data_IF_959764080819
#
_entry.id   IF_959764080819
#
_cell.length_a   1.000
_cell.length_b   1.000
_cell.length_c   1.000
_cell.angle_alpha   90.00
_cell.angle_beta   90.00
_cell.angle_gamma   90.00
#
_symmetry.space_group_name_H-M   'P 1'
#
loop_
_entity.id
_entity.type
_entity.pdbx_description
1 polymer ?
#
# COMPACT_ATOMS: atom_id res chain seq x y z
N UNK A 1 21.46 26.09 1.12
CA UNK A 1 20.34 25.52 1.50
C UNK A 1 20.49 24.41 1.34
N UNK A 2 20.26 23.61 2.36
CA UNK A 2 20.93 22.49 3.04
C UNK A 2 19.62 21.14 2.70
N UNK A 3 18.57 21.66 2.43
CA UNK A 3 17.21 20.67 1.68
C UNK A 3 17.58 20.55 0.29
N UNK A 4 17.29 18.85 0.28
CA UNK A 4 17.99 18.04 -1.71
C UNK A 4 16.30 17.77 -1.85
N UNK A 5 15.77 17.15 -0.57
CA UNK A 5 14.47 16.90 -1.43
C UNK A 5 13.28 16.38 0.03
N UNK A 6 12.68 15.22 -0.54
CA UNK A 6 12.18 14.45 0.37
C UNK A 6 11.84 12.69 -0.53
N UNK A 7 11.58 12.14 -0.05
CA UNK A 7 11.07 10.50 0.20
C UNK A 7 9.64 10.64 0.71
N UNK A 8 8.98 10.11 0.17
CA UNK A 8 7.51 9.84 0.60
C UNK A 8 6.66 9.20 -0.40
N UNK A 9 5.84 8.07 0.32
CA UNK A 9 5.05 6.95 -0.37
C UNK A 9 4.06 7.87 -1.32
N UNK A 10 4.22 6.62 -2.00
CA UNK A 10 3.43 6.71 -3.73
C UNK A 10 1.19 6.37 -3.33
N UNK A 11 1.13 7.21 -2.49
CA UNK A 11 -0.12 6.68 -1.93
C UNK A 11 -1.52 6.45 -3.03
N UNK A 12 -1.76 7.87 -4.21
CA UNK A 12 -2.10 7.50 -5.63
C UNK A 12 -2.23 6.19 -6.76
N UNK A 13 -0.33 5.38 -6.30
CA UNK A 13 -0.21 4.24 -6.62
C UNK A 13 -0.38 3.43 -6.19
N UNK A 14 -0.05 3.42 -4.45
CA UNK A 14 -0.80 2.67 -3.64
C UNK A 14 -2.51 2.31 -3.68
N UNK A 15 -3.14 3.25 -3.77
CA UNK A 15 -5.01 3.34 -3.85
C UNK A 15 -5.05 2.23 -5.43
N UNK A 16 -4.53 2.69 -6.46
CA UNK A 16 -4.57 1.79 -7.91
C UNK A 16 -4.26 0.60 -7.65
N UNK A 17 -2.96 -0.10 -6.93
CA UNK A 17 -3.02 -1.01 -6.66
C UNK A 17 -3.48 -1.80 -5.92
N UNK A 18 -4.40 -1.15 -5.01
CA UNK A 18 -5.15 -1.74 -3.42
C UNK A 18 -6.49 -2.33 -4.07
N UNK A 19 -7.19 -1.24 -5.36
CA UNK A 19 -8.33 -1.55 -6.17
C UNK A 19 -8.21 -2.28 -7.32
N UNK A 20 -6.83 -3.02 -7.73
CA UNK A 20 -6.26 -3.67 -8.91
C UNK A 20 -6.55 -5.13 -8.49
N UNK A 21 -6.01 -5.24 -6.52
CA UNK A 21 -5.77 -6.71 -6.27
C UNK A 21 -7.63 -7.07 -6.32
N UNK A 22 -8.25 -6.05 -5.88
CA UNK A 22 -10.13 -6.42 -5.55
C UNK A 22 -10.45 -6.61 -6.95
N UNK A 23 -10.43 -6.26 -8.16
CA UNK A 23 -10.41 -6.16 -9.34
C UNK A 23 -10.44 -7.66 -10.09
N UNK A 24 -9.30 -8.14 -9.49
CA UNK A 24 -8.39 -9.15 -10.35
C UNK A 24 -9.11 -10.17 -9.48
N UNK A 25 -9.66 -10.35 -8.39
CA UNK A 25 -10.81 -11.39 -7.72
C UNK A 25 -11.63 -11.52 -8.51
N UNK A 26 -12.66 -10.48 -8.44
CA UNK A 26 -13.99 -10.60 -9.17
C UNK A 26 -14.55 -9.49 -8.50
N UNK A 27 -13.97 -8.94 -7.66
CA UNK A 27 -15.01 -7.88 -6.73
C UNK A 27 -15.46 -6.42 -7.39
N UNK A 28 -16.43 -6.04 -7.52
CA UNK A 28 -16.95 -4.84 -8.42
C UNK A 28 -17.94 -3.86 -7.38
N UNK A 29 -18.52 -4.21 -6.45
CA UNK A 29 -19.15 -3.49 -5.77
C UNK A 29 -17.98 -3.30 -4.26
N UNK A 30 -17.00 -2.08 -3.91
CA UNK A 30 -16.23 -1.66 -3.49
C UNK A 30 -17.10 -0.60 -1.82
N UNK A 31 -17.12 -0.76 -1.04
CA UNK A 31 -17.18 0.17 0.05
C UNK A 31 -15.92 0.59 0.40
N UNK A 32 -15.77 2.03 0.92
CA UNK A 32 -15.01 2.65 1.35
C UNK A 32 -14.95 3.37 2.75
N UNK A 33 -13.47 3.13 3.56
CA UNK A 33 -13.68 3.76 5.15
C UNK A 33 -12.53 4.50 5.26
N UNK A 34 -12.86 5.77 5.30
CA UNK A 34 -11.89 6.60 5.62
C UNK A 34 -11.66 6.59 7.26
N UNK A 35 -10.30 7.59 7.45
CA UNK A 35 -10.08 8.13 8.48
C UNK A 35 -11.04 9.43 9.08
N UNK A 36 -10.55 10.45 8.29
CA UNK A 36 -11.29 11.83 9.00
C UNK A 36 -11.44 12.60 7.54
N UNK A 37 -12.28 13.24 7.22
CA UNK A 37 -12.48 14.21 6.43
C UNK A 37 -11.52 14.95 6.46
N UNK A 38 -10.80 15.13 4.50
CA UNK A 38 -9.71 15.99 4.72
C UNK A 38 -8.17 15.35 4.86
N UNK A 39 -8.19 14.52 5.33
CA UNK A 39 -6.60 13.70 5.60
C UNK A 39 -5.85 13.44 3.98
N UNK A 40 -5.01 14.12 4.36
CA UNK A 40 -4.16 14.04 2.81
C UNK A 40 -3.55 12.69 2.10
N UNK A 41 -3.03 11.89 3.17
CA UNK A 41 -3.28 11.03 3.00
C UNK A 41 -3.89 9.21 2.76
N UNK A 42 -5.23 9.65 3.48
CA UNK A 42 -6.24 8.86 2.51
C UNK A 42 -6.85 9.18 1.38
N UNK A 43 -6.58 11.27 0.75
CA UNK A 43 -7.54 11.32 -0.10
C UNK A 43 -6.05 11.10 -1.11
N UNK A 44 -5.21 11.25 -1.19
CA UNK A 44 -4.21 10.34 -1.93
C UNK A 44 -4.64 9.32 -3.00
N UNK A 45 -4.97 8.28 -1.10
CA UNK A 45 -5.41 6.73 -1.79
C UNK A 45 -6.91 6.84 -2.86
N UNK A 46 -7.63 7.69 -2.06
CA UNK A 46 -8.52 7.70 -2.52
C UNK A 46 -8.63 7.94 -4.34
N UNK A 47 -7.68 9.15 -4.48
CA UNK A 47 -7.50 9.18 -5.79
C UNK A 47 -7.37 8.02 -6.55
N UNK A 48 -6.17 7.33 -6.10
CA UNK A 48 -5.85 6.05 -6.71
C UNK A 48 -6.94 4.80 -7.22
N UNK A 49 -7.94 4.84 -5.93
CA UNK A 49 -9.33 3.87 -5.85
C UNK A 49 -10.07 4.38 -6.71
N UNK A 50 -9.86 5.92 -7.18
CA UNK A 50 -10.81 6.07 -8.61
C UNK A 50 -10.48 5.90 -9.58
N UNK A 51 -9.34 6.48 -10.15
CA UNK A 51 -8.19 6.37 -11.16
C UNK A 51 -8.52 4.54 -11.27
N UNK A 52 -8.19 3.49 -10.44
CA UNK A 52 -8.21 2.13 -10.81
C UNK A 52 -9.91 1.30 -11.66
N UNK A 53 -10.57 1.91 -10.66
CA UNK A 53 -11.67 1.83 -11.06
C UNK A 53 -12.45 2.26 -12.66
N UNK A 54 -11.90 3.60 -12.62
CA UNK A 54 -11.90 4.25 -13.64
C UNK A 54 -11.06 3.47 -15.12
N UNK A 55 -10.09 3.32 -14.76
CA UNK A 55 -9.05 2.14 -15.84
C UNK A 55 -9.84 1.23 -16.25
N UNK A 56 -10.18 0.18 -15.16
CA UNK A 56 -11.01 -0.91 -14.68
C UNK A 56 -12.19 -0.89 -15.90
N UNK A 57 -13.45 0.21 -15.68
CA UNK A 57 -14.28 0.37 -16.50
C UNK A 57 -14.49 0.66 -17.73
N UNK A 58 -12.85 1.56 -18.23
CA UNK A 58 -12.63 1.83 -19.67
C UNK A 58 -12.85 0.34 -20.54
N UNK A 59 -11.35 -0.41 -19.65
CA UNK A 59 -10.97 -1.51 -20.34
C UNK A 59 -12.03 -2.71 -20.50
N UNK A 60 -13.12 -2.90 -19.60
CA UNK A 60 -14.21 -3.56 -19.14
C UNK A 60 -15.69 -2.98 -19.54
N UNK A 61 -15.72 -2.57 -20.42
CA UNK A 61 -17.30 -2.09 -20.42
C UNK A 61 -18.53 -2.72 -20.01
N UNK A 62 -18.17 -4.07 -19.95
CA UNK A 62 -19.80 -5.13 -19.62
C UNK A 62 -19.41 -5.66 -18.25
N UNK A 63 -17.92 -5.51 -17.70
CA UNK A 63 -17.79 -5.56 -16.51
C UNK A 63 -17.37 -4.55 -15.11
N UNK A 64 -18.26 -3.73 -15.16
CA UNK A 64 -17.57 -2.92 -14.12
C UNK A 64 -17.74 -2.64 -12.86
N UNK A 65 -17.05 -1.98 -12.60
CA UNK A 65 -16.91 -2.10 -10.83
C UNK A 65 -17.17 -0.61 -10.57
N UNK A 66 -18.15 -0.25 -9.00
CA UNK A 66 -18.15 0.75 -8.61
C UNK A 66 -17.64 1.00 -7.23
N UNK A 67 -17.13 2.25 -6.72
CA UNK A 67 -16.84 2.64 -5.47
C UNK A 67 -17.98 3.60 -4.61
N UNK A 68 -18.47 3.27 -3.52
CA UNK A 68 -19.05 3.95 -2.36
C UNK A 68 -18.38 5.09 -2.27
N UNK A 69 -19.62 6.18 -1.45
CA UNK A 69 -19.11 7.16 -0.95
C UNK A 69 -18.09 6.99 0.59
N UNK A 70 -17.06 7.51 0.43
CA UNK A 70 -16.51 7.20 1.97
C UNK A 70 -17.13 7.47 3.28
N UNK A 71 -17.62 6.06 3.89
CA UNK A 71 -17.65 6.93 5.77
C UNK A 71 -16.55 6.37 6.15
N UNK A 72 -16.53 7.98 7.34
CA UNK A 72 -15.25 8.66 7.84
C UNK A 72 -15.47 7.72 9.35
N UNK A 73 -14.61 6.74 9.50
CA UNK A 73 -14.51 5.95 11.21
C UNK A 73 -13.79 6.75 12.18
N UNK A 74 -12.67 7.74 11.95
CA UNK A 74 -12.09 7.86 12.23
C UNK A 74 -10.48 6.99 12.89
N UNK A 75 -10.01 7.13 13.85
CA UNK A 75 -8.67 5.98 13.95
C UNK A 75 -8.95 5.23 15.05
N UNK A 76 -10.09 4.28 15.02
CA UNK A 76 -10.52 3.35 16.14
C UNK A 76 -11.72 2.50 15.35
N UNK A 77 -11.42 1.13 15.79
CA UNK A 77 -12.17 0.05 15.91
C UNK A 77 -13.52 0.30 15.78
N UNK A 78 -14.24 0.68 16.73
CA UNK A 78 -15.73 1.15 16.62
C UNK A 78 -16.24 1.56 15.82
N UNK A 79 -15.18 3.04 14.60
CA UNK A 79 -15.84 3.21 13.76
C UNK A 79 -15.71 2.55 12.69
N UNK A 80 -14.52 1.98 12.11
CA UNK A 80 -14.56 1.31 11.37
C UNK A 80 -15.45 0.04 11.46
N UNK A 81 -16.27 -0.49 12.43
CA UNK A 81 -17.17 -1.26 12.84
C UNK A 81 -18.12 -0.54 11.84
N UNK A 82 -19.77 0.09 12.57
CA UNK A 82 -19.92 1.18 12.59
C UNK A 82 -20.06 1.49 11.16
N UNK A 83 -18.26 1.65 10.03
CA UNK A 83 -18.82 2.17 9.15
C UNK A 83 -19.23 0.94 8.17
N UNK A 84 -18.09 -0.26 8.34
CA UNK A 84 -18.51 -1.55 7.74
C UNK A 84 -20.15 -2.01 7.70
N UNK A 85 -20.75 -1.83 8.85
CA UNK A 85 -21.94 -2.16 8.85
C UNK A 85 -22.79 -1.05 8.79
N UNK A 86 -22.43 0.06 8.25
CA UNK A 86 -23.23 0.81 7.68
C UNK A 86 -23.54 0.20 6.09
N UNK A 87 -22.35 0.71 5.26
CA UNK A 87 -21.72 0.16 4.34
C UNK A 87 -22.74 -2.03 3.57
N UNK A 88 -22.14 -2.53 4.04
CA UNK A 88 -23.35 -3.64 4.31
C UNK A 88 -24.66 -3.66 4.55
N UNK A 89 -25.26 -2.78 5.12
CA UNK A 89 -26.69 -2.50 5.57
C UNK A 89 -27.08 -1.30 4.02
N UNK A 90 -26.35 -0.50 3.24
CA UNK A 90 -26.71 0.50 2.64
C UNK A 90 -26.70 -0.28 1.12
N UNK A 91 -25.84 -1.60 0.98
CA UNK A 91 -25.56 -1.61 -0.03
C UNK A 91 -25.42 -4.18 0.05
N UNK A 92 -26.80 -4.10 -0.30
CA UNK A 92 -26.59 -5.98 -0.37
C UNK A 92 -25.65 -6.67 -1.08
N UNK A 93 -25.28 -6.27 -2.13
CA UNK A 93 -24.41 -6.66 -3.41
C UNK A 93 -23.02 -6.25 -3.31
N UNK A 94 -22.81 -5.48 -1.64
CA UNK A 94 -21.65 -5.13 -1.44
C UNK A 94 -20.39 -6.42 -1.69
N UNK A 95 -19.19 -6.54 -2.29
CA UNK A 95 -18.55 -7.54 -2.68
C UNK A 95 -17.28 -7.37 -1.81
N UNK A 96 -16.64 -5.79 -1.59
CA UNK A 96 -15.18 -5.59 -1.02
C UNK A 96 -15.43 -4.62 -0.57
N UNK A 97 -14.30 -4.17 1.03
CA UNK A 97 -14.08 -3.68 1.55
C UNK A 97 -12.45 -2.54 1.49
N UNK A 98 -12.58 -1.49 1.42
CA UNK A 98 -10.99 -0.21 1.79
C UNK A 98 -11.31 -0.13 2.87
N UNK A 99 -10.79 -0.34 4.26
CA UNK A 99 -10.86 0.62 5.44
C UNK A 99 -9.15 1.24 5.09
N UNK A 100 -9.09 1.96 5.96
CA UNK A 100 -8.30 3.23 5.69
C UNK A 100 -7.05 1.98 7.02
N UNK A 101 -5.98 1.76 6.45
CA UNK A 101 -5.27 1.34 7.51
C UNK A 101 -4.09 2.06 7.97
N UNK A 102 -3.35 1.82 8.86
CA UNK A 102 -2.53 2.56 9.97
C UNK A 102 -2.42 1.84 11.04
N UNK A 103 -1.86 0.83 11.53
CA UNK A 103 -1.48 0.43 13.29
C UNK A 103 -3.21 -0.68 13.57
N UNK A 104 -4.07 -0.61 12.83
CA UNK A 104 -4.87 -1.71 12.24
C UNK A 104 -6.50 -1.44 12.76
N UNK A 105 -6.63 0.06 13.43
CA UNK A 105 -7.87 0.72 14.46
C UNK A 105 -9.32 0.14 13.62
N UNK A 106 -9.23 0.86 12.14
CA UNK A 106 -10.57 1.30 10.87
C UNK A 106 -10.48 -0.38 11.05
N UNK A 107 -9.28 -0.96 10.23
CA UNK A 107 -9.11 -2.77 9.30
C UNK A 107 -9.64 -3.11 10.62
N UNK A 108 -9.43 -3.02 12.02
CA UNK A 108 -9.84 -4.30 12.48
C UNK A 108 -11.13 -4.52 13.31
N UNK A 109 -12.08 -2.71 13.03
CA UNK A 109 -13.33 -3.14 13.16
C UNK A 109 -13.98 -3.47 12.20
N UNK A 110 -13.86 -3.36 11.01
CA UNK A 110 -14.04 -3.76 9.87
C UNK A 110 -14.16 -5.34 9.85
N UNK A 111 -13.01 -5.85 10.05
CA UNK A 111 -12.87 -7.23 9.91
C UNK A 111 -13.62 -7.55 10.61
N UNK A 112 -13.90 -7.57 12.07
CA UNK A 112 -14.64 -7.96 12.88
C UNK A 112 -16.08 -7.88 12.96
N UNK A 113 -16.35 -6.39 11.90
CA UNK A 113 -18.11 -6.60 11.40
C UNK A 113 -18.26 -7.55 10.26
N UNK A 114 -17.40 -7.33 9.15
CA UNK A 114 -17.56 -8.55 8.55
C UNK A 114 -17.82 -9.78 8.93
N UNK A 115 -17.16 -10.27 9.87
CA UNK A 115 -16.85 -11.71 10.50
C UNK A 115 -17.95 -12.18 11.33
N UNK A 116 -18.82 -11.29 11.97
CA UNK A 116 -20.02 -11.16 12.91
C UNK A 116 -21.07 -11.34 12.24
N UNK A 117 -21.29 -10.92 10.98
CA UNK A 117 -22.39 -10.81 9.93
C UNK A 117 -22.27 -11.95 8.83
N UNK A 118 -21.14 -12.76 8.96
CA UNK A 118 -21.01 -14.49 8.76
C UNK A 118 -20.64 -14.05 7.29
N UNK A 119 -19.84 -13.12 6.87
CA UNK A 119 -19.86 -12.57 5.38
C UNK A 119 -18.00 -12.42 5.37
N UNK A 120 -17.51 -13.31 5.94
CA UNK A 120 -16.01 -13.55 5.17
C UNK A 120 -15.70 -14.24 4.44
N UNK A 121 -16.41 -15.21 3.57
CA UNK A 121 -16.39 -15.19 2.34
C UNK A 121 -16.96 -14.44 0.88
N UNK A 122 -17.74 -13.89 1.64
CA UNK A 122 -18.50 -13.18 0.33
C UNK A 122 -18.27 -11.48 0.70
N UNK A 123 -17.43 -10.67 1.28
CA UNK A 123 -16.79 -9.76 1.39
C UNK A 123 -15.40 -9.96 1.29
N UNK A 124 -14.32 -9.19 0.47
CA UNK A 124 -12.79 -9.30 0.26
C UNK A 124 -12.60 -7.96 1.01
N UNK A 125 -11.58 -7.98 1.63
CA UNK A 125 -11.13 -6.80 2.30
C UNK A 125 -9.96 -6.72 1.98
N UNK A 126 -9.02 -5.69 1.55
CA UNK A 126 -7.84 -4.91 1.22
C UNK A 126 -7.32 -3.85 2.30
N UNK A 127 -6.23 -3.20 2.76
CA UNK A 127 -5.90 -2.44 3.43
C UNK A 127 -4.44 -2.01 2.82
N UNK A 128 -3.70 -0.91 4.07
CA UNK A 128 -2.21 -0.45 4.63
C UNK A 128 -1.70 -0.85 5.36
N UNK A 129 -0.96 -1.01 5.53
CA UNK A 129 -0.01 -1.24 7.09
C UNK A 129 -0.01 -2.82 7.60
N UNK A 130 0.72 -3.60 6.84
CA UNK A 130 0.98 -4.57 7.27
C UNK A 130 0.14 -5.32 8.81
N UNK A 131 -0.77 -6.18 8.63
CA UNK A 131 -0.99 -6.62 10.08
C UNK A 131 -0.15 -7.66 10.60
N UNK A 132 0.22 -8.00 11.88
CA UNK A 132 1.12 -9.23 12.66
C UNK A 132 0.15 -10.24 11.89
N UNK A 133 -0.80 -10.83 12.00
CA UNK A 133 -1.58 -12.00 11.67
C UNK A 133 -1.87 -12.09 10.16
N UNK A 134 -1.40 -11.13 9.14
CA UNK A 134 -1.47 -10.89 7.81
C UNK A 134 -2.02 -12.48 7.18
N UNK A 135 -0.63 -13.53 7.42
CA UNK A 135 -0.40 -14.78 6.72
C UNK A 135 -1.88 -15.55 7.10
N UNK A 136 -2.02 -15.52 8.32
CA UNK A 136 -3.48 -16.14 8.80
C UNK A 136 -4.58 -15.98 8.63
N UNK A 137 -4.80 -14.47 7.88
CA UNK A 137 -5.83 -13.49 7.21
C UNK A 137 -6.32 -13.71 5.94
N UNK A 138 -4.59 -14.42 5.34
CA UNK A 138 -5.10 -14.46 3.91
C UNK A 138 -5.50 -15.81 3.89
N UNK A 139 -4.82 -16.83 4.45
CA UNK A 139 -5.32 -18.43 4.32
C UNK A 139 -6.53 -18.14 4.54
N UNK A 140 -7.12 -17.61 5.59
CA UNK A 140 -8.72 -18.00 6.21
C UNK A 140 -9.47 -16.96 5.32
N UNK A 141 -9.30 -16.35 4.73
CA UNK A 141 -9.85 -15.19 4.04
C UNK A 141 -10.19 -13.98 4.35
N UNK A 142 -10.06 -13.48 6.01
CA UNK A 142 -10.56 -12.62 6.03
C UNK A 142 -9.82 -11.18 5.81
N UNK A 143 -8.64 -11.25 5.12
CA UNK A 143 -7.72 -10.42 4.21
C UNK A 143 -7.57 -11.01 2.85
N UNK A 144 -7.91 -10.05 1.74
CA UNK A 144 -7.67 -10.85 0.89
C UNK A 144 -6.00 -9.79 0.11
N UNK A 145 -5.62 -9.11 0.88
CA UNK A 145 -4.61 -7.97 0.53
C UNK A 145 -3.69 -6.99 1.33
N UNK A 146 -3.26 -6.78 1.44
CA UNK A 146 -2.57 -5.42 2.11
C UNK A 146 -0.71 -4.50 1.40
N UNK A 147 -1.14 -3.80 1.47
CA UNK A 147 0.46 -2.98 1.31
C UNK A 147 0.51 -2.65 2.36
N UNK A 148 2.19 -2.25 2.30
CA UNK A 148 2.87 -1.94 3.30
C UNK A 148 4.59 -1.79 3.35
N UNK A 149 5.41 -1.97 3.66
CA UNK A 149 6.86 -2.23 3.97
C UNK A 149 7.90 -0.47 3.78
N UNK A 150 6.79 0.08 3.72
CA UNK A 150 7.20 2.02 3.56
C UNK A 150 8.68 2.18 4.52
N UNK A 151 8.77 1.64 5.56
CA UNK A 151 9.67 1.44 6.82
C UNK A 151 10.62 1.24 5.88
N UNK A 152 11.05 0.92 4.80
CA UNK A 152 12.34 1.00 3.74
C UNK A 152 12.95 2.06 3.45
N UNK A 153 11.72 3.27 3.57
CA UNK A 153 11.58 4.08 2.41
C UNK A 153 13.24 5.52 3.75
N UNK A 154 13.52 5.03 4.84
CA UNK A 154 14.86 6.04 5.36
C UNK A 154 15.68 5.33 4.98
N UNK A 155 16.14 4.19 4.65
CA UNK A 155 17.26 4.28 3.64
C UNK A 155 17.43 4.70 2.68
N UNK A 156 16.33 5.26 1.61
CA UNK A 156 16.78 6.11 0.43
C UNK A 156 17.04 7.66 0.70
N UNK A 157 16.18 8.04 1.56
CA UNK A 157 16.58 9.59 2.36
C UNK A 157 17.89 9.35 3.36
N UNK A 158 18.71 8.64 3.67
CA UNK A 158 20.04 8.72 4.15
C UNK A 158 20.90 8.69 3.27
N UNK A 159 20.61 7.48 2.18
CA UNK A 159 21.41 7.53 1.11
C UNK A 159 21.56 9.21 -0.24
N UNK A 160 20.41 9.17 0.03
CA UNK A 160 20.24 10.92 -0.67
C UNK A 160 21.26 11.81 -0.20
N UNK A 161 20.78 11.70 1.24
CA UNK A 161 21.70 13.11 1.91
C UNK A 161 23.08 12.70 2.46
N UNK A 162 23.31 11.40 2.15
CA UNK A 162 24.74 10.90 2.26
C UNK A 162 25.98 11.18 0.80
N UNK A 163 25.35 10.52 -0.22
CA UNK A 163 25.78 11.17 -1.28
C UNK A 163 25.99 12.32 -1.83
N UNK A 164 24.45 12.97 -1.04
CA UNK A 164 24.92 14.72 -1.24
C UNK A 164 26.19 15.00 -0.91
N UNK A 165 26.28 15.10 0.43
CA UNK A 165 27.27 15.18 1.34
C UNK A 165 28.88 14.82 1.03
N UNK A 166 28.72 13.75 0.45
CA UNK A 166 29.98 13.15 -0.61
C UNK A 166 30.18 13.84 -1.90
N UNK A 167 29.44 14.50 -2.08
CA UNK A 167 29.94 15.49 -3.60
C UNK A 167 29.23 14.42 -4.84
N UNK A 168 28.56 13.20 -4.41
CA UNK A 168 28.40 12.20 -5.95
C UNK A 168 27.21 12.63 -6.68
N UNK A 169 26.56 14.02 -6.39
CA UNK A 169 25.57 14.49 -6.98
C UNK A 169 26.16 15.59 -7.89
N UNK A 170 26.89 15.55 -8.51
CA UNK A 170 27.39 16.64 -9.71
C UNK A 170 26.59 17.66 -10.47
N UNK A 171 25.82 17.39 -10.98
CA UNK A 171 24.39 17.86 -11.42
C UNK A 171 23.11 18.09 -10.58
N UNK A 172 23.53 18.21 -9.42
CA UNK A 172 22.68 18.27 -8.64
C UNK A 172 22.22 20.19 -8.62
N UNK A 173 21.44 21.01 -8.98
CA UNK A 173 21.11 22.10 -9.58
C UNK A 173 20.17 22.76 -8.06
N UNK A 174 20.62 22.25 -7.10
CA UNK A 174 20.02 22.94 -6.15
C UNK A 174 18.07 23.30 -6.18
N UNK A 175 17.97 22.00 -6.60
CA UNK A 175 16.18 22.18 -6.81
C UNK A 175 15.92 20.93 -5.84
N UNK A 176 14.74 21.30 -5.26
CA UNK A 176 13.89 20.18 -4.41
C UNK A 176 13.96 18.68 -5.51
N UNK A 177 14.10 18.01 -4.57
CA UNK A 177 14.06 16.61 -5.55
C UNK A 177 13.03 15.50 -4.81
N UNK A 178 11.95 15.31 -5.79
CA UNK A 178 10.58 14.46 -4.61
C UNK A 178 11.09 13.45 -5.53
N UNK A 179 10.96 12.29 -4.59
CA UNK A 179 11.62 11.02 -4.47
C UNK A 179 10.21 10.01 -4.00
N UNK A 180 9.31 9.81 -4.95
CA UNK A 180 8.00 8.45 -4.19
C UNK A 180 8.57 7.04 -4.64
N UNK A 181 8.45 6.63 -3.55
CA UNK A 181 8.60 5.29 -2.62
C UNK A 181 7.43 4.54 -2.66
N UNK A 182 8.30 3.48 -3.74
CA UNK A 182 6.88 2.12 -3.84
C UNK A 182 6.18 1.46 -2.39
N UNK A 183 5.05 1.19 -2.29
CA UNK A 183 4.68 0.03 -0.96
C UNK A 183 4.93 -1.20 -1.58
N UNK A 184 4.84 -2.18 -0.80
CA UNK A 184 5.44 -3.69 -1.10
C UNK A 184 3.87 -3.90 -1.23
N UNK A 185 2.90 -4.91 -2.31
CA UNK A 185 2.19 -6.10 -1.76
C UNK A 185 1.95 -7.01 -1.34
N UNK A 186 1.34 -7.68 -0.72
CA UNK A 186 1.06 -9.21 0.07
C UNK A 186 -0.58 -9.43 -0.06
N UNK A 187 -0.66 -10.43 -1.04
CA UNK A 187 -2.50 -10.53 -1.86
C UNK A 187 -2.31 -12.32 -1.35
N UNK A 188 -1.11 -13.04 -1.15
CA UNK A 188 -0.96 -14.13 -0.89
C UNK A 188 -0.05 -14.99 0.07
N UNK A 189 -0.31 -16.31 0.36
CA UNK A 189 0.38 -16.56 1.44
C UNK A 189 2.09 -17.02 1.27
N UNK A 190 1.96 -16.64 -0.54
CA UNK A 190 3.31 -16.79 -0.89
C UNK A 190 4.25 -15.40 -0.76
N UNK A 191 3.25 -14.94 -1.06
CA UNK A 191 3.96 -13.32 -1.09
C UNK A 191 3.96 -13.09 0.16
N UNK A 192 3.20 -13.17 1.19
CA UNK A 192 3.86 -12.83 2.51
C UNK A 192 4.96 -13.82 3.53
N UNK A 193 5.08 -14.87 2.41
CA UNK A 193 6.22 -15.90 2.82
C UNK A 193 7.41 -15.56 2.56
N UNK A 194 7.21 -14.73 1.19
CA UNK A 194 8.68 -13.65 0.61
C UNK A 194 8.82 -12.57 1.29
N UNK A 195 7.81 -12.04 1.64
CA UNK A 195 8.07 -11.15 2.45
C UNK A 195 8.62 -10.82 4.00
N UNK A 196 8.17 -11.80 4.07
CA UNK A 196 8.83 -12.26 5.89
C UNK A 196 10.21 -12.68 5.61
N UNK A 197 10.82 -13.47 4.45
CA UNK A 197 12.02 -14.00 4.34
C UNK A 197 13.30 -12.37 3.80
N UNK A 198 12.22 -11.72 2.66
CA UNK A 198 13.01 -10.90 2.53
C UNK A 198 13.40 -9.35 2.88
N UNK A 199 12.35 -9.16 3.94
CA UNK A 199 12.29 -7.71 4.28
C UNK A 199 12.12 -7.68 6.15
N UNK A 200 11.66 -9.02 6.48
CA UNK A 200 12.02 -9.05 8.18
C UNK A 200 12.67 -9.99 8.73
N UNK A 201 13.09 -11.14 7.97
CA UNK A 201 14.18 -12.37 8.32
C UNK A 201 15.60 -11.90 8.34
N UNK A 202 15.65 -10.96 7.38
CA UNK A 202 16.89 -10.37 6.67
C UNK A 202 16.55 -9.18 6.17
N UNK A 203 17.74 -7.96 5.89
CA UNK A 203 17.95 -7.25 5.34
C UNK A 203 17.47 -7.28 3.65
N UNK A 204 16.68 -5.84 3.10
CA UNK A 204 16.41 -6.11 1.63
C UNK A 204 17.27 -5.75 0.70
N UNK A 205 19.09 -5.48 1.13
CA UNK A 205 19.90 -5.19 0.41
C UNK A 205 21.07 -5.51 1.12
N UNK A 206 21.90 -6.42 0.55
CA UNK A 206 23.65 -6.91 0.94
C UNK A 206 24.66 -5.28 1.27
N UNK A 207 25.31 -6.11 2.02
CA UNK A 207 26.74 -5.15 2.26
C UNK A 207 27.11 -4.05 1.06
N UNK A 208 27.05 -5.08 0.28
CA UNK A 208 27.65 -4.98 -1.27
C UNK A 208 26.75 -3.68 -1.80
N UNK A 209 25.92 -3.62 -1.62
CA UNK A 209 24.64 -3.43 -2.58
C UNK A 209 24.28 -1.71 -1.80
N UNK A 210 24.39 -2.01 -0.29
CA UNK A 210 24.73 -0.60 0.28
C UNK A 210 26.00 0.56 -0.07
N UNK A 211 26.73 -0.39 -0.24
CA UNK A 211 28.30 -0.17 -0.90
C UNK A 211 27.90 0.85 -2.30
N UNK A 212 27.27 -0.30 -3.23
CA UNK A 212 27.13 0.35 -4.18
C UNK A 212 26.25 1.66 -4.28
N UNK A 213 25.19 1.54 -3.60
CA UNK A 213 24.49 2.53 -3.54
C UNK A 213 24.62 3.99 -2.78
N UNK A 214 25.82 3.75 -1.76
CA UNK A 214 26.25 5.10 -1.29
C UNK A 214 27.45 6.00 -2.37
N UNK A 215 27.21 5.60 -3.76
CA UNK A 215 28.17 6.03 -4.25
C UNK A 215 27.48 6.42 -6.22
N UNK A 216 25.95 6.03 -6.05
CA UNK A 216 24.61 6.46 -7.07
C UNK A 216 25.00 8.02 -7.26
N UNK A 217 24.76 8.22 -8.45
CA UNK A 217 24.31 9.08 -9.00
C UNK A 217 22.74 9.48 -8.50
N UNK A 218 21.71 10.66 -8.20
CA UNK A 218 20.87 11.12 -7.70
C UNK A 218 19.96 10.55 -8.72
N UNK A 219 20.19 10.29 -10.21
CA UNK A 219 19.17 9.66 -10.97
C UNK A 219 18.85 7.90 -11.05
N UNK A 220 20.50 7.45 -10.79
CA UNK A 220 20.38 5.69 -10.20
C UNK A 220 19.85 5.52 -8.61
N UNK A 221 19.78 6.29 -7.35
CA UNK A 221 19.37 6.37 -6.90
C UNK A 221 17.77 6.20 -6.66
N UNK A 222 16.82 7.43 -7.77
CA UNK A 222 15.70 7.85 -7.77
C UNK A 222 15.07 6.10 -8.62
N UNK A 223 16.21 5.58 -9.36
CA UNK A 223 15.61 4.28 -9.96
C UNK A 223 15.74 2.99 -9.25
N UNK A 224 16.98 3.15 -8.30
CA UNK A 224 16.81 2.19 -6.93
C UNK A 224 15.23 1.92 -6.38
N UNK A 225 15.21 3.40 -6.27
CA UNK A 225 13.89 4.07 -4.75
C UNK A 225 12.48 3.02 -5.66
N UNK A 226 12.42 3.43 -6.99
CA UNK A 226 11.44 3.36 -8.22
C UNK A 226 11.56 1.44 -8.11
N UNK A 227 12.56 0.62 -7.63
CA UNK A 227 12.37 -0.80 -7.56
C UNK A 227 11.89 -1.99 -6.67
N UNK A 228 11.89 -0.86 -5.68
CA UNK A 228 11.50 -1.77 -4.62
C UNK A 228 10.43 -2.50 -4.75
N UNK A 229 10.15 -3.96 -4.39
CA UNK A 229 9.71 -4.55 -4.68
C UNK A 229 10.11 -6.21 -3.96
N UNK A 230 9.01 -6.69 -3.89
CA UNK A 230 9.13 -8.30 -2.99
C UNK A 230 10.37 -9.26 -4.06
N UNK A 231 9.65 -9.01 -5.68
CA UNK A 231 10.16 -9.58 -6.51
C UNK A 231 11.52 -9.02 -7.14
N UNK A 232 11.68 -7.89 -6.57
CA UNK A 232 12.73 -7.69 -7.05
C UNK A 232 14.29 -8.19 -5.53
N UNK A 233 13.88 -8.02 -4.83
CA UNK A 233 14.34 -7.97 -3.52
C UNK A 233 14.86 -10.18 -3.47
N UNK A 234 13.91 -10.74 -4.43
CA UNK A 234 13.99 -12.27 -4.61
C UNK A 234 14.87 -12.39 -5.74
N UNK A 235 14.84 -11.47 -6.51
CA UNK A 235 15.63 -11.83 -7.98
C UNK A 235 17.03 -11.62 -7.65
N UNK A 236 17.17 -10.24 -6.66
CA UNK A 236 18.75 -10.36 -6.00
C UNK A 236 19.39 -11.44 -5.05
N UNK A 237 18.36 -11.87 -4.04
CA UNK A 237 18.80 -12.97 -3.67
C UNK A 237 19.44 -14.17 -3.99
N UNK A 238 18.34 -14.27 -5.25
CA UNK A 238 19.23 -15.71 -6.28
C UNK A 238 20.67 -15.16 -7.04
N UNK A 239 21.40 -14.44 -6.98
CA UNK A 239 22.69 -13.67 -7.70
C UNK A 239 23.58 -14.31 -6.87
#
# INVERSE_FOLDING_TARGET
DYYIGAVHEDEPANGEELVNILLEKGDRNIGLIGWEQGDATWLGRWEGYKAGVEKWNKENPNDKATLSEPQYAGTTSEGGSKAAEALMAADPDLDALIPAGGGGDPLQGAIAAVERAGKTQDIDIVSTDFLPDLGERLQNGSMAGESGGHFCDPLIAFMMVYNAVKGNYKDFAGKFEDVPFPYLYVSSADDYAAYEKYFVDQLPYTDDELVAMSKESLKELKATAASVSIADAESRAGK
#
